data_IF_744512219411
#
_entry.id   IF_744512219411
#
_cell.length_a   1.000
_cell.length_b   1.000
_cell.length_c   1.000
_cell.angle_alpha   90.00
_cell.angle_beta   90.00
_cell.angle_gamma   90.00
#
_symmetry.space_group_name_H-M   'P 1'
#
loop_
_entity.id
_entity.type
_entity.pdbx_description
1 polymer ?
#
# COMPACT_ATOMS: atom_id res chain seq x y z
N UNK A 1 13.23 6.05 -14.93
CA UNK A 1 12.40 6.12 -13.79
C UNK A 1 11.19 5.29 -14.04
N UNK A 2 11.15 4.04 -13.46
CA UNK A 2 9.66 3.07 -14.06
C UNK A 2 8.74 4.17 -13.33
N UNK A 3 7.19 3.70 -13.83
CA UNK A 3 5.93 4.01 -13.25
C UNK A 3 6.42 3.29 -11.56
N UNK A 4 5.09 4.07 -11.01
CA UNK A 4 5.07 3.57 -9.40
C UNK A 4 3.58 3.73 -9.09
N UNK A 5 2.98 2.79 -8.29
CA UNK A 5 2.10 3.07 -7.84
C UNK A 5 1.84 2.38 -6.25
N UNK A 6 1.78 3.43 -5.41
CA UNK A 6 1.41 2.92 -4.08
C UNK A 6 0.48 2.65 -3.29
N UNK A 7 0.34 1.59 -3.00
CA UNK A 7 -1.26 0.65 -2.56
C UNK A 7 -1.06 1.04 -0.50
N UNK A 8 -1.77 1.91 0.03
CA UNK A 8 -2.19 2.01 1.29
C UNK A 8 -4.07 1.74 1.79
N UNK A 9 -3.83 1.60 2.75
CA UNK A 9 -4.98 0.90 3.66
C UNK A 9 -5.81 2.03 4.64
N UNK A 10 -6.57 1.98 4.86
CA UNK A 10 -7.12 2.87 5.95
C UNK A 10 -7.21 2.51 7.15
N UNK A 11 -7.16 1.00 7.19
CA UNK A 11 -7.10 0.15 8.24
C UNK A 11 -6.58 -1.29 8.90
N UNK A 12 -6.64 -2.27 9.64
CA UNK A 12 -6.01 -3.31 9.39
C UNK A 12 -7.07 -4.54 8.71
N UNK A 13 -6.95 -5.68 8.19
CA UNK A 13 -8.13 -6.00 7.42
C UNK A 13 -8.62 -5.67 6.16
N UNK A 14 -8.14 -4.67 5.71
CA UNK A 14 -8.63 -4.32 3.98
C UNK A 14 -8.57 -5.27 3.41
N UNK A 15 -7.86 -6.39 3.74
CA UNK A 15 -7.73 -7.82 2.76
C UNK A 15 -6.79 -6.81 2.00
N UNK A 16 -5.94 -6.42 1.50
CA UNK A 16 -4.65 -5.93 1.43
C UNK A 16 -4.24 -6.94 0.47
N UNK A 17 -3.46 -8.04 0.75
CA UNK A 17 -3.02 -9.06 -0.45
C UNK A 17 -3.67 -9.14 -1.31
N UNK A 18 -5.21 -9.84 -1.07
CA UNK A 18 -6.41 -9.86 -1.96
C UNK A 18 -5.95 -9.20 -3.51
N UNK A 19 -6.05 -7.66 -2.69
CA UNK A 19 -5.89 -6.67 -3.68
C UNK A 19 -4.49 -6.37 -4.54
N UNK A 20 -3.63 -6.46 -3.83
CA UNK A 20 -2.40 -6.47 -4.57
C UNK A 20 -1.89 -7.55 -5.21
N UNK A 21 -2.65 -8.78 -5.40
CA UNK A 21 -2.46 -9.85 -6.17
C UNK A 21 -3.43 -9.80 -7.46
N UNK A 22 -4.38 -8.85 -7.07
CA UNK A 22 -5.32 -8.50 -8.20
C UNK A 22 -4.76 -8.01 -8.99
N UNK A 23 -4.14 -6.82 -8.54
CA UNK A 23 -3.72 -5.23 -9.12
C UNK A 23 -2.14 -5.60 -9.65
N UNK A 24 -1.12 -7.14 -9.43
CA UNK A 24 0.18 -7.39 -10.28
C UNK A 24 -0.97 -8.35 -11.35
N UNK A 25 -1.44 -8.94 -11.29
CA UNK A 25 -2.23 -9.53 -12.30
C UNK A 25 -2.84 -9.00 -13.24
N UNK A 26 -3.61 -7.81 -12.99
CA UNK A 26 -3.75 -6.67 -14.05
C UNK A 26 -2.37 -6.15 -15.01
N UNK A 27 -2.01 -5.41 -13.86
CA UNK A 27 -0.05 -5.48 -14.35
C UNK A 27 0.37 -5.81 -15.52
N UNK A 28 0.86 -7.34 -15.28
CA UNK A 28 1.53 -7.98 -15.63
C UNK A 28 0.97 -8.54 -17.01
N UNK A 29 -0.53 -8.02 -17.40
CA UNK A 29 -1.28 -8.34 -18.76
C UNK A 29 -1.18 -7.45 -19.51
N UNK A 30 -0.22 -5.94 -19.14
CA UNK A 30 -0.31 -4.60 -19.78
C UNK A 30 1.05 -4.14 -19.99
N UNK A 31 1.91 -4.62 -18.76
CA UNK A 31 3.50 -4.54 -18.65
C UNK A 31 4.10 -5.59 -19.09
N UNK A 32 5.37 -5.32 -18.98
CA UNK A 32 6.06 -6.33 -19.32
C UNK A 32 7.13 -7.11 -18.60
N UNK A 33 7.62 -5.60 -17.59
CA UNK A 33 8.45 -5.65 -16.19
C UNK A 33 8.07 -5.50 -15.26
N UNK A 34 7.06 -5.70 -14.71
CA UNK A 34 6.60 -5.30 -13.65
C UNK A 34 7.55 -5.81 -12.34
N UNK A 35 7.54 -4.82 -11.42
CA UNK A 35 8.29 -4.98 -10.00
C UNK A 35 6.91 -4.79 -8.74
N UNK A 36 7.58 -5.41 -7.89
CA UNK A 36 6.64 -5.01 -6.29
C UNK A 36 7.77 -5.22 -5.65
N UNK A 37 7.37 -4.07 -4.97
CA UNK A 37 8.92 -3.47 -3.53
C UNK A 37 7.79 -3.09 -2.23
N UNK A 38 8.00 -3.35 -1.22
CA UNK A 38 7.83 -3.04 0.16
C UNK A 38 9.15 -2.65 0.64
N UNK A 39 8.26 -1.12 1.16
CA UNK A 39 9.36 -0.05 1.06
C UNK A 39 10.02 -0.72 3.28
N UNK A 40 8.91 -1.08 3.87
CA UNK A 40 9.16 -1.99 5.16
C UNK A 40 8.53 -3.23 5.32
N UNK A 41 9.20 -3.80 5.23
CA UNK A 41 9.22 -5.63 5.18
C UNK A 41 8.83 -6.51 6.92
N UNK A 42 7.76 -6.92 6.70
CA UNK A 42 7.91 -8.08 8.30
C UNK A 42 9.41 -8.92 8.13
N UNK A 43 9.77 -8.88 9.12
CA UNK A 43 10.63 -9.86 9.84
C UNK A 43 9.68 -11.78 9.85
N UNK A 44 10.22 -12.23 9.37
CA UNK A 44 9.89 -13.62 9.35
C UNK A 44 9.84 -14.44 11.11
N UNK A 45 8.87 -14.87 11.64
CA UNK A 45 9.30 -15.51 12.88
C UNK A 45 10.25 -16.37 12.90
N UNK A 46 11.55 -16.39 12.66
CA UNK A 46 13.02 -17.23 12.82
C UNK A 46 13.61 -16.52 13.73
N UNK A 47 14.25 -16.53 14.78
CA UNK A 47 15.55 -16.57 15.62
C UNK A 47 16.64 -17.39 14.64
N UNK A 48 17.93 -16.87 14.15
CA UNK A 48 18.86 -17.39 13.45
C UNK A 48 19.14 -17.04 12.22
N UNK A 49 20.13 -17.31 11.12
CA UNK A 49 20.73 -16.56 10.26
C UNK A 49 19.92 -17.12 9.15
N UNK A 50 18.89 -17.56 9.21
CA UNK A 50 17.64 -17.82 8.13
C UNK A 50 16.97 -16.60 8.58
N UNK A 51 17.15 -15.19 8.29
CA UNK A 51 16.41 -14.33 7.60
C UNK A 51 14.95 -14.71 7.06
N UNK A 52 14.04 -15.20 7.29
CA UNK A 52 12.76 -15.53 6.49
C UNK A 52 12.26 -14.55 6.01
N UNK A 53 12.09 -15.10 4.47
CA UNK A 53 11.33 -14.04 3.42
C UNK A 53 10.06 -13.27 3.56
N UNK A 54 9.97 -11.90 3.59
CA UNK A 54 8.88 -11.30 3.78
C UNK A 54 7.68 -12.02 3.48
N UNK A 55 6.54 -12.71 3.81
CA UNK A 55 5.35 -13.46 3.43
C UNK A 55 4.79 -13.00 2.52
N UNK A 56 4.58 -11.29 1.97
CA UNK A 56 4.43 -10.80 0.58
C UNK A 56 4.97 -10.99 0.18
N UNK A 57 6.33 -10.63 0.22
CA UNK A 57 7.30 -11.19 -0.80
C UNK A 57 7.39 -12.68 -1.53
N UNK A 58 7.43 -13.43 -0.32
CA UNK A 58 7.49 -14.80 -0.45
C UNK A 58 5.60 -15.00 -1.86
N UNK A 59 4.71 -14.86 -1.22
CA UNK A 59 3.20 -14.98 -1.91
C UNK A 59 3.19 -14.29 -3.04
N UNK A 60 4.05 -13.10 -3.70
CA UNK A 60 3.97 -12.56 -4.78
C UNK A 60 5.46 -13.29 -5.30
N UNK A 61 6.36 -13.80 -5.21
CA UNK A 61 7.58 -14.61 -6.01
C UNK A 61 6.85 -16.00 -6.25
N UNK A 62 5.87 -16.36 -5.57
CA UNK A 62 5.19 -18.01 -5.70
C UNK A 62 4.10 -17.88 -6.73
N UNK A 63 3.52 -16.76 -6.83
CA UNK A 63 2.40 -16.65 -7.75
C UNK A 63 2.60 -15.88 -8.83
N UNK A 64 3.88 -15.43 -9.16
CA UNK A 64 4.11 -14.59 -10.50
C UNK A 64 5.25 -15.03 -11.19
N UNK A 65 5.27 -14.50 -12.62
CA UNK A 65 7.13 -15.27 -13.16
C UNK A 65 7.68 -14.25 -13.12
N UNK A 66 7.89 -13.38 -12.11
CA UNK A 66 8.54 -12.02 -12.00
C UNK A 66 9.75 -12.57 -11.68
N UNK A 67 10.76 -11.79 -11.86
CA UNK A 67 12.24 -11.90 -11.55
C UNK A 67 12.72 -11.59 -9.66
N UNK A 68 12.51 -12.47 -8.96
CA UNK A 68 12.46 -12.48 -7.72
C UNK A 68 13.75 -12.14 -6.96
N UNK A 69 14.32 -11.42 -6.45
CA UNK A 69 14.63 -10.65 -5.44
C UNK A 69 14.90 -10.41 -3.83
N UNK A 70 14.63 -11.47 -3.67
CA UNK A 70 13.35 -11.04 -1.48
C UNK A 70 14.14 -10.27 -1.17
N UNK A 71 15.47 -10.02 -1.55
CA UNK A 71 16.48 -8.91 -0.46
C UNK A 71 16.29 -7.22 -1.44
N UNK A 72 16.42 -7.68 -2.72
CA UNK A 72 16.37 -5.92 -3.47
C UNK A 72 14.36 -5.46 -3.69
N UNK A 73 13.56 -6.84 -3.20
CA UNK A 73 12.16 -6.21 -3.32
C UNK A 73 11.67 -5.68 -1.54
N UNK A 74 12.87 -5.62 -0.53
CA UNK A 74 11.93 -4.89 0.49
C UNK A 74 13.10 -3.73 1.18
N UNK A 75 12.89 -2.71 1.39
CA UNK A 75 14.00 -1.52 1.74
C UNK A 75 14.37 -1.51 2.90
N UNK A 76 13.33 -1.48 4.05
CA UNK A 76 13.77 -1.96 5.80
C UNK A 76 13.23 -3.03 6.05
N UNK A 77 13.66 -3.79 7.55
CA UNK A 77 12.80 -4.30 8.21
C UNK A 77 11.97 -3.82 8.79
N UNK A 78 10.78 -3.86 9.98
CA UNK A 78 10.18 -3.24 10.86
C UNK A 78 10.84 -3.26 11.74
N UNK A 79 11.54 -3.98 12.08
CA UNK A 79 12.78 -3.84 13.15
C UNK A 79 13.76 -2.63 13.01
N UNK A 80 14.78 -2.81 12.21
CA UNK A 80 14.94 -1.55 11.79
C UNK A 80 14.37 0.19 11.67
N UNK A 81 13.16 -0.48 10.95
CA UNK A 81 12.47 0.97 10.86
C UNK A 81 11.84 1.56 12.10
N UNK A 82 11.60 0.44 13.34
CA UNK A 82 10.88 0.70 14.27
C UNK A 82 12.62 1.28 15.00
N UNK A 83 13.70 0.59 14.99
CA UNK A 83 14.58 1.49 15.73
C UNK A 83 15.12 2.63 15.62
N UNK A 84 14.60 3.03 13.72
CA UNK A 84 15.07 4.66 13.53
C UNK A 84 13.98 5.50 13.85
N UNK A 85 12.82 5.14 14.19
CA UNK A 85 11.88 5.96 13.85
C UNK A 85 11.32 6.21 15.94
N UNK A 86 11.64 5.20 16.40
CA UNK A 86 12.11 5.35 18.44
C UNK A 86 13.01 6.48 18.57
N UNK A 87 13.94 6.42 17.59
CA UNK A 87 15.24 7.04 17.85
C UNK A 87 15.21 8.49 17.26
N UNK A 88 14.57 9.01 16.61
CA UNK A 88 14.05 10.24 15.86
C UNK A 88 14.67 10.28 14.96
N UNK A 89 15.27 9.58 14.22
CA UNK A 89 15.87 9.16 12.75
C UNK A 89 15.17 8.85 11.66
N UNK A 90 13.83 9.15 11.73
CA UNK A 90 12.81 8.91 10.57
C UNK A 90 13.10 9.51 9.55
N UNK A 91 14.49 10.25 9.28
CA UNK A 91 14.81 11.19 7.84
C UNK A 91 15.62 9.97 7.26
N UNK A 92 16.46 9.24 8.14
CA UNK A 92 17.85 8.24 7.46
C UNK A 92 16.27 7.20 7.38
N UNK A 93 15.78 6.55 7.98
CA UNK A 93 15.09 5.62 7.23
C UNK A 93 14.28 5.81 6.15
N UNK A 94 13.85 6.86 5.71
CA UNK A 94 13.61 7.37 4.43
C UNK A 94 14.59 7.42 3.46
N UNK A 95 15.86 7.86 3.81
CA UNK A 95 16.68 8.35 2.89
C UNK A 95 17.56 6.53 2.37
N UNK A 96 17.51 5.69 3.32
CA UNK A 96 17.73 4.22 3.46
C UNK A 96 17.12 3.11 2.27
N UNK A 97 15.41 3.35 2.58
CA UNK A 97 14.13 3.04 1.75
C UNK A 97 14.57 3.84 0.22
N UNK A 98 14.50 5.02 0.14
CA UNK A 98 14.89 5.56 -1.17
C UNK A 98 15.80 5.13 -1.90
N UNK A 99 17.41 4.91 -1.46
CA UNK A 99 18.39 4.20 -2.02
C UNK A 99 18.18 2.70 -2.34
N UNK A 100 17.42 1.89 -1.22
CA UNK A 100 16.92 0.49 -1.85
C UNK A 100 16.11 0.64 -2.51
N UNK A 101 14.76 1.11 -3.19
CA UNK A 101 13.91 1.71 -3.87
C UNK A 101 14.68 2.08 -5.79
N UNK A 102 15.59 2.90 -5.36
CA UNK A 102 16.38 3.31 -6.67
C UNK A 102 17.22 2.53 -7.36
N UNK A 103 17.73 1.61 -6.26
CA UNK A 103 18.36 0.41 -7.04
C UNK A 103 17.59 -0.13 -7.95
N UNK A 104 16.47 -0.75 -7.06
CA UNK A 104 15.55 -1.71 -7.58
C UNK A 104 14.17 -1.28 -8.76
N UNK A 105 14.33 -0.02 -8.96
CA UNK A 105 13.32 0.53 -10.01
C UNK A 105 13.69 0.28 -11.12
N UNK A 106 14.97 0.50 -11.41
CA UNK A 106 16.01 0.16 -12.27
C UNK A 106 15.84 -0.74 -13.50
N UNK A 107 15.20 -1.92 -12.98
CA UNK A 107 15.25 -3.25 -13.84
C UNK A 107 13.63 -3.36 -14.23
N UNK A 108 12.70 -2.18 -14.06
CA UNK A 108 11.31 -2.55 -13.86
C UNK A 108 10.67 -1.22 -14.67
N UNK A 109 9.82 -1.48 -15.52
CA UNK A 109 8.72 -0.48 -16.46
C UNK A 109 8.00 0.19 -15.52
N UNK A 110 7.22 -0.73 -14.41
CA UNK A 110 6.71 -0.52 -13.24
C UNK A 110 6.80 -1.06 -11.79
N UNK A 111 6.20 -0.36 -10.92
CA UNK A 111 6.35 -0.70 -9.66
C UNK A 111 5.61 -1.21 -8.69
N UNK A 112 4.74 -2.11 -8.41
CA UNK A 112 3.67 -1.64 -7.44
C UNK A 112 4.39 -1.80 -5.94
N UNK A 113 4.24 -0.66 -5.42
CA UNK A 113 4.53 -0.28 -4.09
C UNK A 113 3.58 -0.73 -2.70
N UNK A 114 3.64 -1.91 -1.93
CA UNK A 114 3.05 -2.34 -1.05
C UNK A 114 3.31 -1.56 0.52
N UNK A 115 2.13 -0.29 0.76
CA UNK A 115 2.25 0.13 2.30
C UNK A 115 2.65 -0.79 3.35
N UNK A 116 3.22 0.05 4.34
CA UNK A 116 3.48 -0.80 5.42
C UNK A 116 1.76 -0.62 6.49
N UNK A 117 1.88 -1.78 7.33
CA UNK A 117 1.03 -1.88 8.51
C UNK A 117 1.48 -1.77 9.42
N UNK A 118 2.68 -0.75 9.65
CA UNK A 118 3.06 -0.43 10.73
C UNK A 118 2.19 0.07 11.53
N UNK A 119 2.86 -1.06 13.15
CA UNK A 119 1.54 -0.36 13.81
C UNK A 119 2.25 0.18 14.97
N UNK A 120 2.23 2.00 14.80
CA UNK A 120 2.57 2.57 15.72
C UNK A 120 1.55 2.76 16.99
N UNK A 121 2.34 4.12 17.65
CA UNK A 121 0.93 4.19 18.82
C UNK A 121 -0.06 4.87 18.50
N UNK A 122 -0.36 4.76 17.49
CA UNK A 122 -1.68 5.61 16.54
C UNK A 122 -1.94 5.63 15.83
N UNK A 123 -3.52 5.20 15.10
CA UNK A 123 -3.68 4.93 13.66
C UNK A 123 -3.45 6.03 12.86
N UNK A 124 -3.08 7.20 13.21
CA UNK A 124 -2.94 8.30 12.70
C UNK A 124 -1.13 8.51 12.48
N UNK A 125 -0.62 7.84 13.05
CA UNK A 125 0.91 7.97 12.93
C UNK A 125 1.35 6.38 12.05
N UNK A 126 0.64 5.72 11.45
CA UNK A 126 0.31 4.84 10.47
C UNK A 126 0.23 5.21 9.14
N UNK A 127 -1.12 6.77 8.87
CA UNK A 127 -0.38 7.53 8.10
C UNK A 127 0.47 7.99 7.50
N UNK A 128 1.00 8.64 8.34
CA UNK A 128 1.57 9.54 8.10
C UNK A 128 3.24 9.31 7.61
N UNK A 129 3.61 7.98 8.42
CA UNK A 129 4.72 7.25 8.08
C UNK A 129 4.42 6.83 6.29
N UNK A 130 3.32 6.06 6.26
CA UNK A 130 2.62 5.71 5.07
C UNK A 130 2.50 7.08 3.72
N UNK A 131 2.43 8.14 4.08
CA UNK A 131 2.17 9.50 3.10
C UNK A 131 3.84 10.21 3.19
N UNK A 132 4.43 9.36 4.32
CA UNK A 132 6.18 10.52 3.57
C UNK A 132 6.71 9.16 3.00
N UNK A 133 6.02 7.88 2.80
CA UNK A 133 6.92 6.90 2.08
C UNK A 133 6.56 7.21 0.71
N UNK A 134 5.28 7.61 0.86
CA UNK A 134 4.39 8.00 -0.84
C UNK A 134 5.21 8.76 -1.60
N UNK A 135 5.45 10.05 -0.65
CA UNK A 135 5.87 11.46 -1.00
C UNK A 135 7.29 11.00 -1.31
N UNK A 136 8.66 10.32 -0.61
CA UNK A 136 9.57 10.10 -0.93
C UNK A 136 9.78 9.27 -2.06
N UNK A 137 8.51 8.30 -2.40
CA UNK A 137 9.41 7.38 -3.52
C UNK A 137 8.48 7.64 -4.52
N UNK A 138 7.84 9.49 -4.60
CA UNK A 138 7.43 10.14 -6.14
C UNK A 138 6.20 9.33 -6.04
N UNK A 139 5.44 8.38 -5.71
CA UNK A 139 4.31 7.49 -5.93
C UNK A 139 3.27 8.16 -5.65
N UNK A 140 1.84 8.07 -6.82
CA UNK A 140 0.82 8.62 -6.16
C UNK A 140 -0.07 7.41 -5.48
N UNK A 141 -0.92 7.63 -4.97
CA UNK A 141 -1.39 6.43 -4.15
C UNK A 141 -2.91 6.19 -4.35
N UNK A 142 -3.36 5.28 -4.44
CA UNK A 142 -4.53 4.44 -4.36
C UNK A 142 -4.74 3.66 -2.67
N UNK A 143 -5.91 4.40 -2.51
CA UNK A 143 -6.41 4.27 -1.32
C UNK A 143 -7.37 3.26 -1.29
N UNK A 144 -7.02 1.55 -0.16
CA UNK A 144 -7.87 0.68 0.06
C UNK A 144 -9.20 1.05 1.22
N UNK A 145 -10.07 0.61 0.92
CA UNK A 145 -10.84 1.17 2.34
C UNK A 145 -11.83 -0.32 2.69
N UNK A 146 -11.19 -0.53 3.60
CA UNK A 146 -12.61 -1.39 4.10
C UNK A 146 -14.31 -1.60 3.95
N UNK A 147 -14.65 -1.60 3.49
CA UNK A 147 -16.42 -1.83 3.38
C UNK A 147 -16.68 -3.42 4.20
N UNK A 148 -15.95 -3.88 5.13
CA UNK A 148 -16.76 -4.80 6.46
C UNK A 148 -17.18 -3.63 7.33
N UNK A 149 -18.56 -4.38 7.66
CA UNK A 149 -19.16 -3.71 8.84
C UNK A 149 -19.38 -1.90 9.48
N UNK A 150 -18.77 -1.71 7.81
CA UNK A 150 -19.09 -0.14 7.44
C UNK A 150 -20.20 0.26 6.86
N UNK A 151 -20.80 1.75 6.81
CA UNK A 151 -21.80 1.95 6.15
C UNK A 151 -21.03 2.96 5.32
N UNK A 152 -22.17 3.61 4.06
CA UNK A 152 -21.23 4.58 3.15
C UNK A 152 -20.81 5.40 3.58
N UNK A 153 -21.26 6.08 5.02
CA UNK A 153 -20.76 7.33 5.23
C UNK A 153 -19.58 6.78 6.00
N UNK A 154 -19.35 5.58 6.95
CA UNK A 154 -18.33 5.44 7.58
C UNK A 154 -16.88 5.25 6.73
N UNK A 155 -17.32 4.91 5.29
CA UNK A 155 -16.68 4.60 3.97
C UNK A 155 -16.09 5.97 3.75
N UNK A 156 -16.97 6.72 3.19
CA UNK A 156 -16.48 8.04 2.71
C UNK A 156 -16.02 8.62 3.79
N UNK A 157 -16.27 8.69 4.86
CA UNK A 157 -15.54 9.60 6.16
C UNK A 157 -14.04 8.90 6.60
N UNK A 158 -13.55 7.64 6.41
CA UNK A 158 -12.16 6.85 6.53
C UNK A 158 -11.76 7.46 4.83
N UNK A 159 -12.79 7.99 3.89
CA UNK A 159 -11.33 8.05 2.60
C UNK A 159 -11.24 9.57 2.69
N UNK A 160 -11.93 10.19 3.12
CA UNK A 160 -12.15 12.05 3.11
C UNK A 160 -10.48 12.12 4.28
N UNK A 161 -10.72 11.23 5.08
CA UNK A 161 -9.65 11.58 6.73
C UNK A 161 -8.23 11.15 5.81
N UNK A 162 -8.22 10.08 5.11
CA UNK A 162 -7.26 9.51 4.39
C UNK A 162 -6.31 10.40 2.91
N UNK A 163 -7.43 11.07 2.37
CA UNK A 163 -7.24 11.97 1.29
C UNK A 163 -6.30 13.01 1.96
N UNK A 164 -7.03 13.74 3.13
CA UNK A 164 -6.44 14.75 4.03
C UNK A 164 -5.32 14.81 4.33
N UNK A 165 -5.14 13.70 4.87
CA UNK A 165 -3.72 13.08 5.83
C UNK A 165 -2.75 13.32 4.61
N UNK A 166 -3.05 11.96 3.35
CA UNK A 166 -2.22 12.41 2.32
C UNK A 166 -1.56 13.84 1.44
N UNK A 167 -2.45 14.67 1.00
CA UNK A 167 -2.61 16.09 0.88
C UNK A 167 -1.74 16.81 1.32
N UNK A 168 -1.97 16.73 2.83
CA UNK A 168 -0.71 17.22 3.95
C UNK A 168 0.55 17.02 3.38
N UNK A 169 0.84 15.95 3.14
CA UNK A 169 2.32 15.84 2.80
C UNK A 169 2.51 15.81 1.37
N UNK A 170 1.77 16.19 1.04
CA UNK A 170 2.07 16.35 -0.61
C UNK A 170 1.85 15.15 -1.58
N UNK A 171 0.87 14.28 -1.59
CA UNK A 171 0.86 12.99 -2.22
C UNK A 171 -0.26 13.09 -2.71
N UNK A 172 -0.25 12.72 -3.97
CA UNK A 172 -1.17 13.16 -4.84
C UNK A 172 -2.35 11.69 -4.55
N UNK A 173 -3.66 11.71 -4.62
CA UNK A 173 -4.55 10.83 -4.54
C UNK A 173 -4.72 10.08 -5.99
N UNK A 174 -4.47 8.54 -6.29
CA UNK A 174 -4.63 8.66 -8.03
C UNK A 174 -6.50 8.26 -7.93
N UNK A 175 -6.80 7.32 -6.88
CA UNK A 175 -8.14 6.82 -6.68
C UNK A 175 -8.51 5.94 -5.25
N UNK A 176 -9.81 5.60 -5.10
CA UNK A 176 -10.12 4.56 -3.91
C UNK A 176 -10.25 3.45 -4.75
N UNK A 177 -10.35 2.21 -3.79
CA UNK A 177 -11.06 1.24 -3.79
C UNK A 177 -11.73 1.01 -2.29
N UNK A 178 -12.92 0.07 -2.57
CA UNK A 178 -13.36 -0.52 -1.42
C UNK A 178 -13.50 -1.83 -1.37
N UNK A 179 -12.96 -2.68 -0.43
CA UNK A 179 -12.82 -4.20 -0.78
C UNK A 179 -13.83 -4.56 0.72
N UNK A 180 -13.97 -5.80 0.59
CA UNK A 180 -15.25 -6.48 1.63
C UNK A 180 -15.87 -5.79 2.28
N UNK A 181 -16.57 -5.58 1.40
CA UNK A 181 -18.49 -4.61 1.50
C UNK A 181 -19.30 -5.92 1.36
N UNK A 182 -19.99 -5.61 2.33
CA UNK A 182 -21.41 -6.60 2.71
C UNK A 182 -21.90 -7.03 1.53
N UNK A 183 -22.14 -8.31 1.50
CA UNK A 183 -22.64 -8.50 0.01
C UNK A 183 -24.32 -8.32 -0.11
N UNK A 184 -24.87 -8.23 1.03
CA UNK A 184 -26.19 -7.68 1.68
C UNK A 184 -25.69 -6.20 1.00
N UNK A 185 -26.87 -5.78 -0.15
CA UNK A 185 -27.05 -4.13 -0.46
C UNK A 185 -26.04 -3.75 -1.22
N UNK A 186 -25.03 -4.61 -1.91
CA UNK A 186 -23.89 -4.29 -2.07
C UNK A 186 -24.07 -3.19 -3.46
N UNK A 187 -25.14 -3.85 -4.33
CA UNK A 187 -25.14 -2.96 -5.41
C UNK A 187 -25.24 -0.86 -5.54
N UNK A 188 -26.30 -0.71 -4.08
CA UNK A 188 -26.90 -0.18 -3.44
C UNK A 188 -25.55 1.13 -3.17
N UNK A 189 -24.65 0.59 -2.05
CA UNK A 189 -23.70 1.14 -1.51
C UNK A 189 -22.75 1.38 -2.68
N UNK A 190 -22.30 0.46 -3.57
CA UNK A 190 -21.54 1.29 -4.40
C UNK A 190 -22.08 2.18 -5.24
N UNK A 191 -23.08 2.48 -5.72
CA UNK A 191 -24.15 3.56 -6.34
C UNK A 191 -23.82 4.48 -5.59
N UNK A 192 -24.15 4.50 -4.54
CA UNK A 192 -24.10 5.99 -3.18
C UNK A 192 -22.84 6.40 -3.23
N UNK A 193 -21.78 5.53 -2.75
CA UNK A 193 -20.25 5.49 -2.76
C UNK A 193 -19.76 6.45 -4.11
N UNK A 194 -20.22 5.43 -5.32
CA UNK A 194 -19.53 6.31 -6.62
C UNK A 194 -20.30 7.78 -6.51
N UNK A 195 -21.48 8.03 -6.25
CA UNK A 195 -22.23 9.21 -6.20
C UNK A 195 -21.44 10.81 -5.03
N UNK A 196 -20.81 9.96 -4.27
CA UNK A 196 -20.64 10.27 -3.02
C UNK A 196 -19.01 10.78 -3.33
N UNK A 197 -18.18 9.87 -3.83
CA UNK A 197 -17.09 10.00 -3.76
C UNK A 197 -16.65 11.09 -5.52
N UNK A 198 -17.47 11.32 -6.73
CA UNK A 198 -17.83 11.80 -7.44
C UNK A 198 -17.86 13.59 -7.25
N UNK A 199 -18.97 13.93 -5.99
CA UNK A 199 -19.64 14.91 -5.62
C UNK A 199 -18.05 15.18 -4.88
N UNK A 200 -17.37 14.93 -4.33
CA UNK A 200 -16.14 15.02 -3.51
C UNK A 200 -14.90 15.45 -4.76
N UNK A 201 -14.59 15.06 -5.90
CA UNK A 201 -13.56 15.01 -6.95
C UNK A 201 -13.05 14.11 -6.12
N UNK A 202 -13.52 12.81 -5.56
CA UNK A 202 -12.56 11.66 -5.79
C UNK A 202 -12.80 10.75 -7.00
N UNK A 203 -11.32 10.18 -7.39
CA UNK A 203 -11.82 9.02 -8.23
C UNK A 203 -12.18 7.14 -7.72
N UNK A 204 -13.05 7.45 -7.93
CA UNK A 204 -13.30 5.74 -7.67
C UNK A 204 -13.10 4.60 -8.43
N UNK A 205 -12.02 3.59 -8.03
CA UNK A 205 -12.10 2.34 -9.25
C UNK A 205 -12.88 1.67 -9.12
N UNK A 206 -13.74 1.27 -7.96
CA UNK A 206 -14.35 0.13 -7.73
C UNK A 206 -14.79 -0.06 -6.44
N UNK A 207 -15.68 -0.90 -6.24
CA UNK A 207 -16.09 -1.94 -4.38
C UNK A 207 -15.55 -3.28 -5.23
N UNK A 208 -15.36 -4.13 -4.26
CA UNK A 208 -15.24 -5.38 -4.25
C UNK A 208 -16.14 -6.25 -2.81
N UNK A 209 -17.07 -7.31 -2.87
CA UNK A 209 -17.95 -7.99 -1.96
C UNK A 209 -16.78 -8.47 -1.30
N UNK A 210 -17.57 -8.71 -0.02
CA UNK A 210 -16.30 -10.18 1.07
C UNK A 210 -17.11 -11.62 0.54
#
# INVERSE_FOLDING_TARGET
MAKSLYLSTTGPAAGKSAVVLGLMSLLEREIHNVGYFRPIGRHGAGTGAEASIDPAVELICSTFDIACDAKAMVGLSDREATDLITSGRQDQMLERILEAYKGYEKGHDFVLIEGTNYQGPTVAFEFDVNADLARTLGAPVLVLVSGKDHTAGDIYDHTILARERFALRGCDLLAVIVNRANAEGFDELAAVLKGRFAGAGIPFAGAMPE
#
